data_IF_067582607785
#
_entry.id   IF_067582607785
#
_cell.length_a   1.000
_cell.length_b   1.000
_cell.length_c   1.000
_cell.angle_alpha   90.00
_cell.angle_beta   90.00
_cell.angle_gamma   90.00
#
_symmetry.space_group_name_H-M   'P 1'
#
loop_
_entity.id
_entity.type
_entity.pdbx_description
1 polymer ?
#
# COMPACT_ATOMS: atom_id res chain seq x y z
N UNK A 1 53.06 -54.50 4.11
CA UNK A 1 52.77 -56.04 4.71
C UNK A 1 53.27 -56.64 5.54
N UNK A 2 52.14 -57.05 6.55
CA UNK A 2 52.81 -57.69 7.87
C UNK A 2 53.41 -59.25 7.36
N UNK A 3 55.19 -58.80 7.54
CA UNK A 3 55.85 -60.35 7.29
C UNK A 3 57.07 -60.01 6.42
N UNK A 4 56.94 -58.81 5.80
CA UNK A 4 58.45 -58.42 4.73
C UNK A 4 59.38 -57.83 5.86
N UNK A 5 60.98 -58.71 5.94
CA UNK A 5 61.85 -58.24 6.83
C UNK A 5 61.95 -57.07 6.72
N UNK A 6 61.79 -55.94 7.34
CA UNK A 6 61.78 -54.72 6.94
C UNK A 6 63.25 -53.94 6.71
N UNK A 7 64.39 -54.46 8.02
CA UNK A 7 65.67 -54.45 8.10
C UNK A 7 66.34 -55.71 7.96
N UNK A 8 67.50 -55.25 6.95
CA UNK A 8 68.75 -56.05 6.60
C UNK A 8 69.40 -56.97 8.77
N UNK A 9 69.71 -58.01 8.60
CA UNK A 9 70.03 -58.45 9.75
C UNK A 9 71.97 -58.00 10.07
N UNK A 10 72.47 -57.77 10.39
CA UNK A 10 73.74 -57.23 11.01
C UNK A 10 74.57 -58.23 12.41
N UNK A 11 75.94 -58.53 12.35
CA UNK A 11 76.43 -59.41 13.18
C UNK A 11 75.88 -58.98 14.92
N UNK A 12 75.76 -57.80 14.76
CA UNK A 12 74.75 -58.13 16.19
C UNK A 12 73.55 -57.09 16.04
N UNK A 13 72.06 -57.24 15.48
CA UNK A 13 70.90 -56.72 15.29
C UNK A 13 70.60 -56.57 14.08
N UNK A 14 69.61 -55.76 13.97
CA UNK A 14 69.85 -54.65 12.63
C UNK A 14 70.47 -53.72 12.28
N UNK A 15 70.13 -54.10 10.74
CA UNK A 15 71.28 -53.08 10.03
C UNK A 15 70.95 -51.36 10.76
N UNK A 16 71.40 -50.85 10.76
CA UNK A 16 71.41 -49.74 11.59
C UNK A 16 71.25 -48.34 10.27
N UNK A 17 71.48 -48.51 8.85
CA UNK A 17 71.38 -47.89 7.74
C UNK A 17 69.90 -47.58 7.29
N UNK A 18 69.73 -49.42 7.67
CA UNK A 18 68.28 -49.32 7.03
C UNK A 18 67.05 -48.79 8.04
N UNK A 19 67.35 -49.08 9.45
CA UNK A 19 66.77 -48.46 11.06
C UNK A 19 66.91 -46.67 10.63
N UNK A 20 67.72 -46.10 10.53
CA UNK A 20 67.73 -44.96 10.28
C UNK A 20 66.70 -44.25 8.97
N UNK A 21 67.17 -44.84 7.79
CA UNK A 21 66.33 -44.51 6.66
C UNK A 21 64.97 -44.56 7.06
N UNK A 22 64.13 -45.54 7.71
CA UNK A 22 63.26 -45.61 8.24
C UNK A 22 62.48 -44.52 9.07
N UNK A 23 63.26 -44.37 9.78
CA UNK A 23 63.14 -43.50 11.31
C UNK A 23 62.77 -42.15 10.33
N UNK A 24 63.85 -41.75 9.30
CA UNK A 24 64.05 -40.41 8.41
C UNK A 24 62.77 -40.50 7.49
N UNK A 25 61.94 -41.63 7.30
CA UNK A 25 61.11 -41.58 5.91
C UNK A 25 59.88 -41.46 6.96
N UNK A 26 59.88 -41.97 8.48
CA UNK A 26 58.74 -41.94 9.18
C UNK A 26 58.54 -40.26 9.63
N UNK A 27 59.56 -39.75 10.03
CA UNK A 27 59.74 -38.30 10.89
C UNK A 27 59.04 -37.88 9.19
N UNK A 28 59.41 -37.85 8.17
CA UNK A 28 59.07 -36.80 7.15
C UNK A 28 57.41 -37.58 6.69
N UNK A 29 57.14 -38.20 7.13
CA UNK A 29 55.69 -38.59 6.67
C UNK A 29 55.06 -38.20 7.98
N UNK A 30 55.43 -38.15 9.08
CA UNK A 30 54.48 -37.73 9.90
C UNK A 30 54.78 -35.82 9.86
N UNK A 31 55.50 -35.02 9.62
CA UNK A 31 55.83 -33.85 9.10
C UNK A 31 54.56 -33.32 7.91
N UNK A 32 54.81 -33.99 7.11
CA UNK A 32 53.61 -34.39 6.16
C UNK A 32 52.70 -33.87 6.49
N UNK A 33 51.88 -35.11 6.93
CA UNK A 33 50.87 -35.14 7.82
C UNK A 33 49.99 -33.98 8.78
N UNK A 34 51.28 -33.47 9.30
CA UNK A 34 51.26 -32.67 10.13
C UNK A 34 50.61 -31.14 9.71
N UNK A 35 51.52 -30.79 8.34
CA UNK A 35 51.50 -29.71 7.27
C UNK A 35 50.06 -29.93 7.05
N UNK A 36 49.65 -31.35 5.97
CA UNK A 36 48.60 -31.57 5.69
C UNK A 36 47.17 -30.50 6.52
N UNK A 37 47.20 -31.02 8.17
CA UNK A 37 45.95 -30.61 8.93
C UNK A 37 46.26 -29.29 9.39
N UNK A 38 47.83 -29.02 9.48
CA UNK A 38 47.36 -27.48 9.54
C UNK A 38 46.83 -26.67 8.76
N UNK A 39 47.30 -26.72 7.52
CA UNK A 39 46.64 -26.48 6.26
C UNK A 39 45.04 -26.54 6.19
N UNK A 40 44.87 -27.83 6.36
CA UNK A 40 43.19 -27.82 6.21
C UNK A 40 42.63 -27.16 8.03
N UNK A 41 43.05 -27.29 8.30
CA UNK A 41 42.28 -26.53 9.74
C UNK A 41 42.64 -24.54 9.16
N UNK A 42 43.28 -24.37 8.97
CA UNK A 42 43.41 -23.07 8.35
C UNK A 42 42.36 -22.64 7.68
N UNK A 43 41.83 -23.31 6.36
CA UNK A 43 41.04 -23.43 5.24
C UNK A 43 39.90 -23.35 5.92
N UNK A 44 39.37 -24.13 6.61
CA UNK A 44 38.15 -24.31 7.78
C UNK A 44 37.94 -23.35 8.94
N UNK A 45 39.16 -22.87 9.51
CA UNK A 45 38.86 -21.46 10.25
C UNK A 45 38.55 -20.11 9.17
N UNK A 46 38.68 -19.92 7.67
CA UNK A 46 38.67 -18.87 7.15
C UNK A 46 37.33 -19.06 6.62
N UNK A 47 36.74 -20.29 6.74
CA UNK A 47 35.62 -20.68 6.01
C UNK A 47 34.42 -20.56 7.04
N UNK A 48 34.82 -20.57 8.06
CA UNK A 48 34.14 -20.30 9.59
C UNK A 48 34.12 -18.96 9.38
N UNK A 49 35.00 -18.19 9.53
CA UNK A 49 35.41 -16.92 9.62
C UNK A 49 33.86 -16.23 8.37
N UNK A 50 34.01 -16.88 7.12
CA UNK A 50 33.50 -16.30 6.05
C UNK A 50 31.85 -16.17 6.13
N UNK A 51 31.26 -17.63 6.73
CA UNK A 51 29.77 -18.10 7.56
C UNK A 51 29.33 -17.33 8.37
N UNK A 52 30.02 -17.05 9.50
CA UNK A 52 29.77 -16.06 10.22
C UNK A 52 30.01 -14.75 9.64
N UNK A 53 30.20 -13.64 8.88
CA UNK A 53 30.36 -12.68 8.65
C UNK A 53 28.89 -12.81 7.70
N UNK A 54 28.50 -13.53 7.08
CA UNK A 54 27.17 -13.98 5.93
C UNK A 54 26.34 -14.00 6.45
N UNK A 55 26.41 -14.71 8.18
CA UNK A 55 25.38 -14.75 8.91
C UNK A 55 25.11 -13.92 9.81
N UNK A 56 25.92 -12.63 10.31
CA UNK A 56 25.82 -12.04 10.58
C UNK A 56 24.96 -10.69 9.66
N UNK A 57 25.27 -10.78 7.98
CA UNK A 57 24.81 -9.89 7.50
C UNK A 57 23.25 -10.09 6.67
N UNK A 58 22.66 -11.14 7.11
CA UNK A 58 21.90 -11.93 6.80
C UNK A 58 20.68 -11.74 8.03
N UNK A 59 21.91 -11.82 9.05
CA UNK A 59 20.60 -11.47 10.14
C UNK A 59 20.22 -9.84 10.13
N UNK A 60 20.82 -8.29 10.11
CA UNK A 60 20.79 -7.18 9.69
C UNK A 60 20.10 -7.29 8.85
N UNK A 61 19.77 -7.80 7.66
CA UNK A 61 18.92 -7.48 6.52
C UNK A 61 17.49 -8.23 6.67
N UNK A 62 17.35 -9.00 7.55
CA UNK A 62 16.00 -10.00 7.90
C UNK A 62 15.54 -8.80 8.96
N UNK A 63 16.42 -8.19 10.10
CA UNK A 63 16.06 -7.13 10.70
C UNK A 63 15.55 -5.75 9.90
N UNK A 64 16.11 -5.80 9.16
CA UNK A 64 15.59 -4.31 8.26
C UNK A 64 14.48 -4.70 7.62
N UNK A 65 14.15 -6.33 6.84
CA UNK A 65 13.24 -6.57 6.19
C UNK A 65 11.53 -6.50 7.21
N UNK A 66 11.95 -7.14 8.35
CA UNK A 66 10.69 -6.67 9.46
C UNK A 66 10.57 -5.33 9.38
N UNK A 67 11.15 -4.58 10.18
CA UNK A 67 10.93 -2.92 10.20
C UNK A 67 10.41 -2.68 8.96
N UNK A 68 11.10 -2.22 7.79
CA UNK A 68 10.21 -2.23 6.65
C UNK A 68 8.98 -2.50 6.68
N UNK A 69 8.40 -3.87 6.80
CA UNK A 69 7.42 -4.59 6.65
C UNK A 69 6.39 -3.77 7.38
N UNK A 70 6.46 -3.65 8.94
CA UNK A 70 6.13 -2.84 10.21
C UNK A 70 5.81 -1.64 9.45
N UNK A 71 6.87 -0.96 8.98
CA UNK A 71 6.16 0.50 8.60
C UNK A 71 5.29 0.43 7.38
N UNK A 72 5.32 -0.38 6.35
CA UNK A 72 4.47 -0.02 5.27
C UNK A 72 3.31 -0.80 5.89
N UNK A 73 3.05 -1.55 6.79
CA UNK A 73 1.84 -2.29 7.19
C UNK A 73 0.83 -1.13 8.08
N UNK A 74 1.62 -0.38 8.89
CA UNK A 74 1.37 0.54 9.64
C UNK A 74 1.11 1.96 8.25
N UNK A 75 1.27 2.20 7.27
CA UNK A 75 1.08 2.99 6.21
C UNK A 75 -0.10 2.45 5.94
N UNK A 76 -0.54 1.31 5.21
CA UNK A 76 -1.50 0.98 4.69
C UNK A 76 -3.01 1.07 5.16
N UNK A 77 -2.51 0.66 6.86
CA UNK A 77 -3.71 0.96 7.95
C UNK A 77 -4.15 2.21 7.64
N UNK A 78 -3.27 2.76 8.08
CA UNK A 78 -3.46 4.65 7.92
C UNK A 78 -4.35 4.95 7.07
N UNK A 79 -3.75 4.34 5.84
CA UNK A 79 -4.33 4.57 4.47
C UNK A 79 -5.89 4.36 4.49
N UNK A 80 -6.67 3.33 4.93
CA UNK A 80 -7.52 2.47 4.59
C UNK A 80 -8.53 3.20 5.65
N UNK A 81 -7.87 3.56 6.64
CA UNK A 81 -8.55 4.49 8.01
C UNK A 81 -9.00 5.94 7.10
N UNK A 82 -8.06 6.36 6.32
CA UNK A 82 -8.18 8.24 5.98
C UNK A 82 -9.31 7.46 4.90
N UNK A 83 -9.58 6.84 3.75
CA UNK A 83 -10.30 6.15 2.84
C UNK A 83 -11.55 6.03 3.43
N UNK A 84 -11.46 5.38 4.27
CA UNK A 84 -13.09 5.02 4.88
C UNK A 84 -13.83 6.51 5.30
N UNK A 85 -12.86 7.24 6.03
CA UNK A 85 -13.23 8.79 6.65
C UNK A 85 -13.63 9.49 5.46
N UNK A 86 -12.87 9.48 4.42
CA UNK A 86 -13.28 10.48 3.22
C UNK A 86 -14.26 9.58 2.79
N UNK A 87 -14.58 9.07 2.49
CA UNK A 87 -15.99 7.87 1.65
C UNK A 87 -16.67 8.16 2.77
N UNK A 88 -17.17 8.37 4.21
CA UNK A 88 -17.83 8.36 4.78
C UNK A 88 -18.44 10.00 4.83
N UNK A 89 -17.49 10.86 4.66
CA UNK A 89 -17.68 12.35 4.81
C UNK A 89 -18.05 12.58 3.29
N UNK A 90 -18.01 12.23 2.18
CA UNK A 90 -18.22 12.53 0.73
C UNK A 90 -20.17 11.58 0.90
N UNK A 91 -20.18 11.06 1.66
CA UNK A 91 -22.08 9.80 1.43
C UNK A 91 -22.42 11.47 2.33
N UNK A 92 -22.22 11.76 3.72
CA UNK A 92 -22.87 12.60 4.34
C UNK A 92 -22.56 14.27 3.33
N UNK A 93 -21.88 14.78 2.87
CA UNK A 93 -21.74 15.63 2.07
C UNK A 93 -22.72 15.58 0.98
N UNK A 94 -23.04 15.00 0.34
CA UNK A 94 -23.87 14.04 -1.05
C UNK A 94 -25.06 14.17 -0.30
N UNK A 95 -25.39 13.52 0.60
CA UNK A 95 -26.76 13.09 1.36
C UNK A 95 -27.37 15.07 2.00
N UNK A 96 -27.04 15.72 2.69
CA UNK A 96 -26.82 17.20 2.92
C UNK A 96 -27.01 18.04 1.61
N UNK A 97 -26.31 18.02 0.73
CA UNK A 97 -26.40 18.58 -0.64
C UNK A 97 -27.73 18.63 -1.56
N UNK A 98 -28.22 17.25 -1.29
CA UNK A 98 -29.54 16.95 -1.72
C UNK A 98 -30.60 17.15 -1.22
N UNK A 99 -30.35 17.20 0.35
CA UNK A 99 -31.89 17.32 1.04
C UNK A 99 -31.83 19.13 1.13
N UNK A 100 -30.87 20.04 1.22
CA UNK A 100 -30.62 21.27 0.50
C UNK A 100 -31.35 21.77 -0.78
N UNK A 101 -30.61 20.86 -1.80
CA UNK A 101 -31.79 20.91 -3.39
C UNK A 101 -33.14 20.56 -3.15
N UNK A 102 -33.24 19.24 -2.67
CA UNK A 102 -35.31 19.27 -2.21
C UNK A 102 -36.41 20.23 -1.51
N UNK A 103 -35.27 20.45 -0.53
CA UNK A 103 -36.11 21.83 0.02
C UNK A 103 -35.90 22.88 -0.74
N UNK A 104 -34.73 23.70 -1.68
CA UNK A 104 -34.95 24.72 -2.67
C UNK A 104 -36.04 24.24 -3.87
N UNK A 105 -36.28 23.10 -4.19
CA UNK A 105 -37.08 22.81 -5.28
C UNK A 105 -38.18 23.01 -4.62
N UNK A 106 -38.75 22.87 -3.40
CA UNK A 106 -39.75 22.42 -2.81
C UNK A 106 -40.51 24.21 -2.92
N UNK A 107 -39.56 24.85 -2.04
CA UNK A 107 -39.85 26.10 -1.91
C UNK A 107 -40.23 26.82 -3.65
N UNK A 108 -39.50 26.68 -4.67
CA UNK A 108 -39.72 27.24 -5.72
C UNK A 108 -40.89 26.71 -6.40
N UNK A 109 -41.22 25.40 -6.23
CA UNK A 109 -42.37 25.07 -6.82
C UNK A 109 -43.61 26.00 -6.04
N UNK A 110 -43.59 25.91 -4.58
CA UNK A 110 -44.60 26.69 -3.98
C UNK A 110 -44.84 28.78 -4.53
N UNK A 111 -43.89 29.15 -5.16
CA UNK A 111 -43.69 30.24 -5.63
C UNK A 111 -44.71 30.61 -6.83
N UNK A 112 -44.02 29.08 -7.80
CA UNK A 112 -44.45 28.63 -8.82
C UNK A 112 -45.99 29.27 -8.91
N UNK A 113 -46.64 28.09 -8.25
CA UNK A 113 -47.77 28.24 -7.54
C UNK A 113 -48.69 29.25 -6.93
N UNK A 114 -48.14 30.07 -6.43
CA UNK A 114 -48.59 31.77 -5.82
C UNK A 114 -48.87 32.44 -6.85
N UNK A 115 -47.41 32.65 -7.84
CA UNK A 115 -47.26 33.31 -8.62
C UNK A 115 -48.50 33.09 -9.97
N UNK A 116 -48.74 32.06 -10.38
CA UNK A 116 -49.92 31.44 -11.04
C UNK A 116 -51.12 31.37 -10.60
N UNK A 117 -51.37 31.55 -9.43
CA UNK A 117 -52.96 31.94 -8.73
C UNK A 117 -53.04 33.87 -8.78
N UNK A 118 -51.45 34.49 -8.75
CA UNK A 118 -51.93 35.53 -9.28
C UNK A 118 -52.21 36.46 -10.58
N UNK A 119 -51.10 35.54 -11.33
CA UNK A 119 -51.96 35.67 -12.66
C UNK A 119 -52.97 35.21 -13.39
N UNK A 120 -54.03 34.38 -12.71
CA UNK A 120 -55.35 34.06 -12.94
C UNK A 120 -55.98 35.07 -12.22
N UNK A 121 -55.58 35.66 -10.89
CA UNK A 121 -56.47 37.06 -10.25
C UNK A 121 -56.26 37.94 -11.31
N UNK A 122 -54.80 38.50 -11.93
CA UNK A 122 -54.59 39.14 -12.24
C UNK A 122 -55.82 39.48 -13.69
N UNK A 123 -55.90 38.60 -14.29
CA UNK A 123 -56.32 38.06 -15.72
C UNK A 123 -57.92 38.39 -15.10
N UNK A 124 -58.55 38.41 -14.30
CA UNK A 124 -59.77 37.88 -14.50
C UNK A 124 -60.24 39.53 -13.71
N UNK A 125 -59.28 40.35 -13.25
CA UNK A 125 -59.81 41.43 -12.86
C UNK A 125 -59.63 42.35 -14.31
N UNK A 126 -58.10 41.89 -15.26
CA UNK A 126 -58.13 42.57 -16.41
C UNK A 126 -59.98 42.59 -17.51
N UNK A 127 -60.05 41.50 -17.49
CA UNK A 127 -61.04 41.22 -18.14
C UNK A 127 -62.63 41.68 -17.51
N UNK A 128 -62.47 42.01 -16.42
CA UNK A 128 -64.06 42.23 -15.82
C UNK A 128 -63.80 43.77 -16.06
N UNK A 129 -62.47 44.87 -15.85
CA UNK A 129 -62.18 45.99 -16.09
C UNK A 129 -62.49 46.47 -17.60
N UNK A 130 -62.11 46.03 -18.40
CA UNK A 130 -62.75 45.85 -19.90
C UNK A 130 -63.97 45.67 -20.15
N UNK A 131 -64.85 44.70 -19.31
CA UNK A 131 -66.12 44.61 -19.93
C UNK A 131 -66.85 45.27 -18.80
N UNK A 132 -66.59 46.00 -18.03
CA UNK A 132 -67.03 47.92 -16.85
C UNK A 132 -66.72 48.86 -18.29
N UNK A 133 -65.64 48.80 -19.09
CA UNK A 133 -65.39 49.90 -20.05
C UNK A 133 -66.19 49.73 -21.29
N UNK A 134 -66.34 48.50 -22.15
CA UNK A 134 -67.29 48.28 -22.41
C UNK A 134 -68.73 48.51 -22.40
N UNK A 135 -69.50 48.27 -21.39
CA UNK A 135 -70.59 48.70 -20.97
C UNK A 135 -70.83 50.21 -20.72
N UNK A 136 -69.56 50.81 -20.21
CA UNK A 136 -69.90 52.70 -19.84
C UNK A 136 -69.88 52.78 -21.25
N UNK A 137 -68.99 52.23 -22.43
CA UNK A 137 -68.65 52.91 -24.00
C UNK A 137 -70.22 52.92 -23.91
N UNK A 138 -70.76 51.40 -24.36
CA UNK A 138 -72.16 50.97 -25.08
C UNK A 138 -73.17 52.00 -24.43
N UNK A 139 -73.47 52.23 -23.19
CA UNK A 139 -74.17 53.00 -22.69
C UNK A 139 -73.94 54.59 -23.10
N UNK A 140 -72.75 55.22 -23.27
CA UNK A 140 -72.56 56.59 -24.01
C UNK A 140 -73.19 56.57 -25.24
N UNK A 141 -72.90 55.76 -26.44
CA UNK A 141 -73.24 55.91 -27.48
C UNK A 141 -74.65 55.90 -27.55
N UNK A 142 -75.59 54.67 -26.32
CA UNK A 142 -77.07 55.05 -26.48
C UNK A 142 -77.83 56.05 -26.20
N UNK A 143 -76.62 56.90 -25.19
CA UNK A 143 -77.90 58.37 -24.77
C UNK A 143 -77.35 59.05 -26.11
N UNK A 144 -76.20 59.81 -26.62
CA UNK A 144 -75.84 60.37 -27.88
C UNK A 144 -76.92 59.76 -29.19
N UNK A 145 -77.16 58.60 -29.23
CA UNK A 145 -78.02 58.38 -29.91
C UNK A 145 -79.77 58.45 -29.47
N UNK A 146 -80.21 58.81 -27.91
CA UNK A 146 -81.38 59.48 -28.18
C UNK A 146 -81.24 61.19 -27.66
N UNK A 147 -80.40 61.55 -28.09
CA UNK A 147 -80.21 63.13 -27.76
C UNK A 147 -79.76 63.96 -28.86
N UNK A 148 -80.10 63.40 -30.27
CA UNK A 148 -80.30 64.18 -31.66
C UNK A 148 -81.17 63.44 -32.54
#
# INVERSE_FOLDING_TARGET
MPGEKRFRTSLFGFNKVDVNTYIEKLLREFDDKLKEKDDEIAALKNQNREFKQKYEDFLKKADQLNEDREKIASVLIRAQEQAQVMLQEARIEADEEKKKLEETIESEKEKLVDIRQELKTLKSVVVNTLKKYEVQLGGIIDEEQQAG
#
